data_IF_733029193430
#
_entry.id   IF_733029193430
#
_cell.length_a   1.000
_cell.length_b   1.000
_cell.length_c   1.000
_cell.angle_alpha   90.00
_cell.angle_beta   90.00
_cell.angle_gamma   90.00
#
_symmetry.space_group_name_H-M   'P 1'
#
loop_
_entity.id
_entity.type
_entity.pdbx_description
1 polymer ?
#
# COMPACT_ATOMS: atom_id res chain seq x y z
N UNK A 1 11.44 17.32 -1.22
CA UNK A 1 10.46 16.07 0.09
C UNK A 1 11.65 15.19 0.50
N UNK A 2 12.02 14.50 -0.26
CA UNK A 2 12.60 13.34 -0.02
C UNK A 2 12.71 12.36 0.91
N UNK A 3 11.15 12.22 1.23
CA UNK A 3 10.77 11.03 2.09
C UNK A 3 10.93 9.67 1.00
N UNK A 4 10.77 8.65 1.76
CA UNK A 4 11.29 7.17 1.62
C UNK A 4 10.33 6.26 2.15
N UNK A 5 9.73 5.92 1.59
CA UNK A 5 8.59 4.49 2.17
C UNK A 5 8.80 3.05 1.40
N UNK A 6 9.26 2.37 2.32
CA UNK A 6 9.01 0.97 2.07
C UNK A 6 7.64 0.42 2.64
N UNK A 7 6.85 -0.49 1.88
CA UNK A 7 5.72 -1.05 2.08
C UNK A 7 5.46 -2.77 2.31
N UNK A 8 5.68 -3.52 3.07
CA UNK A 8 5.81 -5.04 3.66
C UNK A 8 4.14 -5.43 3.31
N UNK A 9 4.12 -6.05 2.56
CA UNK A 9 2.65 -6.99 2.21
C UNK A 9 2.93 -8.54 2.86
N UNK A 10 1.87 -8.94 3.34
CA UNK A 10 1.48 -10.62 3.64
C UNK A 10 0.26 -11.19 2.88
N UNK A 11 0.94 -11.92 1.75
CA UNK A 11 -0.55 -12.46 1.17
C UNK A 11 -1.06 -13.98 1.75
N UNK A 12 -1.89 -13.87 1.90
CA UNK A 12 -3.11 -15.24 2.07
C UNK A 12 -3.92 -15.10 1.38
N UNK A 13 -4.78 -16.64 1.44
CA UNK A 13 -5.49 -16.95 0.32
C UNK A 13 -6.64 -17.41 1.72
N UNK A 14 -8.08 -16.99 0.85
CA UNK A 14 -9.21 -16.99 1.70
C UNK A 14 -10.53 -17.44 0.60
N UNK A 15 -11.61 -18.66 0.50
CA UNK A 15 -12.73 -18.80 -0.44
C UNK A 15 -11.80 -18.26 -1.87
N UNK A 16 -10.54 -18.86 -2.12
CA UNK A 16 -9.72 -18.97 -3.71
C UNK A 16 -9.59 -17.47 -3.81
N UNK A 17 -9.80 -16.23 -3.04
CA UNK A 17 -9.33 -15.53 -3.40
C UNK A 17 -8.03 -14.89 -2.82
N UNK A 18 -6.93 -14.21 -3.24
CA UNK A 18 -5.73 -13.41 -2.39
C UNK A 18 -6.12 -12.29 -1.81
N UNK A 19 -6.10 -12.20 -0.42
CA UNK A 19 -6.00 -11.07 -0.23
C UNK A 19 -4.80 -10.47 1.31
N UNK A 20 -4.88 -9.11 1.54
CA UNK A 20 -3.55 -8.67 2.06
C UNK A 20 -3.91 -9.01 3.71
N UNK A 21 -3.24 -10.55 4.18
CA UNK A 21 -3.16 -10.82 5.58
C UNK A 21 -2.81 -9.60 6.67
N UNK A 22 -1.33 -9.51 5.72
CA UNK A 22 -0.73 -8.30 7.28
C UNK A 22 -0.28 -6.95 6.39
N UNK A 23 -0.12 -6.10 7.18
CA UNK A 23 0.71 -5.15 6.08
C UNK A 23 1.87 -4.35 7.13
N UNK A 24 2.47 -4.17 6.98
CA UNK A 24 3.60 -3.07 7.86
C UNK A 24 4.67 -1.99 6.40
N UNK A 25 4.71 -1.08 7.02
CA UNK A 25 5.30 0.31 6.75
C UNK A 25 7.01 0.26 7.44
N UNK A 26 7.74 1.14 6.36
CA UNK A 26 8.85 2.14 7.11
C UNK A 26 9.37 2.99 6.43
N UNK A 27 9.06 4.18 6.93
CA UNK A 27 8.96 5.66 6.25
C UNK A 27 9.77 6.82 7.11
N UNK A 28 10.83 7.72 6.09
CA UNK A 28 11.37 8.40 6.70
C UNK A 28 10.66 9.28 5.93
N UNK A 29 10.10 10.14 6.21
CA UNK A 29 9.78 11.78 6.23
C UNK A 29 8.63 12.29 6.98
N UNK A 30 8.02 13.56 6.71
CA UNK A 30 7.81 14.39 7.97
C UNK A 30 6.14 13.67 8.43
N UNK A 31 5.98 14.14 9.67
CA UNK A 31 4.64 13.77 10.19
C UNK A 31 3.36 13.32 9.43
N UNK A 32 3.14 14.36 7.94
CA UNK A 32 1.98 13.89 7.23
C UNK A 32 2.32 12.44 6.72
N UNK A 33 3.40 12.12 6.07
CA UNK A 33 3.93 10.70 5.59
C UNK A 33 3.72 9.56 6.57
N UNK A 34 4.12 9.74 7.71
CA UNK A 34 4.06 8.94 8.95
C UNK A 34 2.44 8.55 9.15
N UNK A 35 1.54 9.81 9.17
CA UNK A 35 0.17 9.61 9.14
C UNK A 35 -0.79 8.88 8.37
N UNK A 36 -0.43 9.08 6.87
CA UNK A 36 -0.63 8.59 5.54
C UNK A 36 -0.48 7.58 5.33
N UNK A 37 1.09 6.83 5.22
CA UNK A 37 1.47 5.40 5.51
C UNK A 37 0.64 4.40 6.65
N UNK A 38 0.52 5.08 7.70
CA UNK A 38 -0.15 4.18 8.98
C UNK A 38 -2.07 4.36 8.51
N UNK A 39 -2.39 5.60 8.11
CA UNK A 39 -3.57 4.82 7.40
C UNK A 39 -3.85 4.42 6.27
N UNK A 40 -3.20 4.34 5.48
CA UNK A 40 -2.67 3.05 4.03
C UNK A 40 -3.37 1.66 4.60
N UNK A 41 -2.65 2.02 5.74
CA UNK A 41 -2.32 0.27 6.60
C UNK A 41 -3.38 -0.29 6.99
N UNK A 42 -4.58 0.58 7.42
CA UNK A 42 -5.55 0.43 8.32
C UNK A 42 -6.18 0.03 6.81
N UNK A 43 -6.69 0.89 6.03
CA UNK A 43 -7.26 1.10 4.84
C UNK A 43 -6.78 -0.36 3.62
N UNK A 44 -5.91 -0.95 3.60
CA UNK A 44 -5.72 -1.81 2.83
C UNK A 44 -5.36 -3.39 3.21
N UNK A 45 -5.54 -3.09 4.98
CA UNK A 45 -5.81 -4.76 4.78
C UNK A 45 -6.77 -5.32 5.84
N UNK A 46 -6.63 -6.77 5.16
CA UNK A 46 -7.86 -7.37 4.79
C UNK A 46 -8.39 -7.35 3.23
N UNK A 47 -8.30 -6.35 2.79
CA UNK A 47 -9.15 -6.19 1.35
C UNK A 47 -8.38 -7.46 0.42
N UNK A 48 -8.85 -7.76 -0.70
CA UNK A 48 -8.42 -8.50 -1.90
C UNK A 48 -7.34 -7.75 -2.78
N UNK A 49 -6.15 -7.90 -3.41
CA UNK A 49 -5.58 -7.25 -4.01
C UNK A 49 -6.05 -6.48 -5.02
N UNK A 50 -7.44 -6.74 -5.90
CA UNK A 50 -7.75 -6.12 -6.41
C UNK A 50 -8.52 -4.73 -6.02
N UNK A 51 -9.04 -4.57 -4.90
CA UNK A 51 -9.84 -4.21 -4.03
C UNK A 51 -8.35 -3.04 -3.57
N UNK A 52 -7.24 -3.35 -2.79
CA UNK A 52 -6.43 -2.60 -2.75
C UNK A 52 -5.66 -1.80 -3.36
N UNK A 53 -5.20 -2.45 -4.79
CA UNK A 53 -4.95 -1.37 -6.09
C UNK A 53 -5.82 -0.24 -6.42
N UNK A 54 -7.34 0.02 -5.57
CA UNK A 54 -7.61 0.95 -5.94
C UNK A 54 -7.87 2.11 -5.05
N UNK A 55 -6.99 1.90 -3.35
CA UNK A 55 -6.88 2.53 -2.87
C UNK A 55 -6.05 3.85 -3.64
N UNK A 56 -6.59 4.71 -3.18
CA UNK A 56 -5.66 6.58 -4.29
C UNK A 56 -5.72 7.54 -2.89
N UNK A 57 -5.10 8.52 -3.40
CA UNK A 57 -4.48 9.20 -2.65
C UNK A 57 -5.64 10.04 -1.89
N UNK A 58 -7.06 9.98 -2.53
CA UNK A 58 -8.09 10.74 -2.09
C UNK A 58 -8.69 9.80 -0.68
N UNK A 59 -8.59 8.72 -1.20
CA UNK A 59 -9.11 7.48 -0.15
C UNK A 59 -8.46 8.17 1.23
N UNK A 60 -7.64 7.79 1.26
CA UNK A 60 -5.88 8.21 2.39
C UNK A 60 -6.13 9.33 2.74
N UNK A 61 -6.26 10.63 1.95
CA UNK A 61 -6.87 12.11 2.55
C UNK A 61 -8.13 12.22 2.80
N UNK A 62 -9.03 11.53 2.86
CA UNK A 62 -10.20 11.83 3.22
C UNK A 62 -10.01 11.06 4.96
N UNK A 63 -9.93 9.88 5.13
CA UNK A 63 -9.70 8.82 6.07
C UNK A 63 -8.84 9.66 7.12
N UNK A 64 -8.23 10.25 6.63
CA UNK A 64 -7.37 11.47 7.98
C UNK A 64 -8.14 13.07 8.12
N UNK A 65 -9.58 13.25 7.62
CA UNK A 65 -10.27 14.42 7.87
C UNK A 65 -9.88 15.29 6.87
N UNK A 66 -9.40 15.06 5.70
CA UNK A 66 -8.39 16.12 4.94
C UNK A 66 -6.41 16.50 4.92
N UNK A 67 -6.16 16.62 4.40
CA UNK A 67 -5.11 17.26 4.37
C UNK A 67 -4.82 18.74 3.57
N UNK A 68 -3.97 20.08 3.71
CA UNK A 68 -3.48 20.75 3.37
C UNK A 68 -3.32 20.67 1.77
N UNK A 69 -3.70 21.19 0.98
CA UNK A 69 -2.68 21.05 -1.24
C UNK A 69 -1.49 20.85 -0.55
N UNK A 70 -0.44 21.71 0.02
CA UNK A 70 0.45 21.34 -0.19
C UNK A 70 1.13 20.06 0.31
N UNK A 71 0.50 18.95 1.44
CA UNK A 71 1.09 18.22 1.75
C UNK A 71 0.12 16.77 0.82
N UNK A 72 -0.44 16.91 0.17
CA UNK A 72 -1.45 15.76 -0.76
C UNK A 72 -0.15 14.88 -1.25
N UNK A 73 0.83 15.63 -1.65
CA UNK A 73 2.57 14.56 -1.90
C UNK A 73 2.79 13.41 -1.20
N UNK A 74 2.52 13.63 0.11
CA UNK A 74 2.58 12.29 1.25
C UNK A 74 1.35 11.58 1.08
N UNK A 75 0.30 11.83 0.57
CA UNK A 75 -0.79 10.73 0.04
C UNK A 75 -0.57 9.99 -1.00
N UNK A 76 -0.17 10.58 -2.15
CA UNK A 76 0.73 10.03 -3.36
C UNK A 76 2.07 8.92 -2.70
N UNK A 77 2.23 9.80 -2.17
CA UNK A 77 3.59 8.54 -1.70
C UNK A 77 3.04 7.04 -1.56
N UNK A 78 2.16 7.19 -0.36
CA UNK A 78 1.61 6.25 0.47
C UNK A 78 1.24 5.36 -0.94
N UNK A 79 0.32 5.90 -1.44
CA UNK A 79 -0.75 5.30 -2.12
C UNK A 79 0.18 4.43 -3.28
N UNK A 80 1.09 5.10 -4.08
CA UNK A 80 2.20 4.72 -5.14
C UNK A 80 2.74 3.34 -4.35
N UNK A 81 3.49 3.82 -3.10
CA UNK A 81 3.87 2.69 -2.34
C UNK A 81 3.10 1.11 -2.15
N UNK A 82 1.75 1.36 -1.72
CA UNK A 82 1.25 0.29 -1.95
C UNK A 82 1.27 -0.84 -3.43
N UNK A 83 1.11 0.25 -4.40
CA UNK A 83 1.21 -0.37 -5.86
C UNK A 83 2.11 -1.13 -5.95
N UNK A 84 3.48 -0.50 -6.12
CA UNK A 84 4.91 -1.03 -6.10
C UNK A 84 4.77 -2.39 -5.13
N UNK A 85 4.45 -2.10 -3.79
CA UNK A 85 4.41 -3.56 -3.39
C UNK A 85 3.23 -4.64 -3.84
N UNK A 86 2.49 -4.06 -3.89
CA UNK A 86 1.67 -5.29 -4.88
C UNK A 86 2.18 -5.68 -6.43
N UNK A 87 3.11 -4.81 -7.17
CA UNK A 87 3.62 -5.10 -8.70
C UNK A 87 4.52 -6.02 -8.14
N UNK A 88 5.83 -6.14 -6.98
CA UNK A 88 6.30 -6.52 -6.63
C UNK A 88 5.87 -8.38 -6.17
N UNK A 89 5.22 -8.03 -5.50
CA UNK A 89 4.01 -9.56 -5.20
C UNK A 89 3.84 -10.24 -6.37
N UNK A 90 3.26 -9.87 -7.44
CA UNK A 90 2.42 -10.22 -9.02
C UNK A 90 3.94 -10.78 -9.85
N UNK A 91 5.11 -10.12 -9.69
CA UNK A 91 6.03 -10.53 -10.48
C UNK A 91 6.83 -11.81 -9.99
N UNK A 92 7.17 -11.70 -8.27
CA UNK A 92 7.53 -12.83 -7.69
C UNK A 92 6.73 -14.11 -8.03
N UNK A 93 5.43 -13.62 -7.71
CA UNK A 93 4.38 -15.14 -8.14
C UNK A 93 4.49 -15.32 -9.89
N UNK A 94 4.76 -14.68 -10.68
CA UNK A 94 5.02 -15.04 -11.82
C UNK A 94 6.51 -16.04 -12.15
N UNK A 95 7.29 -15.88 -11.48
CA UNK A 95 8.33 -15.82 -11.75
C UNK A 95 8.52 -17.15 -11.08
N UNK A 96 7.77 -17.67 -9.98
CA UNK A 96 7.81 -18.84 -9.01
C UNK A 96 7.10 -19.87 -10.51
N UNK A 97 6.05 -19.16 -10.99
CA UNK A 97 5.38 -20.33 -12.11
C UNK A 97 6.05 -20.91 -12.93
N UNK A 98 6.80 -19.90 -13.29
CA UNK A 98 7.91 -20.42 -14.50
C UNK A 98 8.79 -21.13 -14.18
N UNK A 99 10.05 -21.22 -12.65
CA UNK A 99 10.33 -22.09 -12.81
C UNK A 99 10.32 -23.18 -11.91
N UNK A 100 8.61 -23.58 -12.00
CA UNK A 100 8.31 -25.01 -11.73
C UNK A 100 7.60 -25.48 -13.12
N UNK A 101 7.54 -25.07 -14.30
CA UNK A 101 7.51 -25.12 -15.46
C UNK A 101 8.84 -25.98 -15.99
#
# INVERSE_FOLDING_TARGET
>A
CGDVLVIYIKVGKKNGKEYIKDIKFETMGCAAAIASSSMLTELAKGKTIEEAKKISMKDISSSLGGLPPIKLHCSNLAADGLKAAIADYEKKKNNLNQKNK
#
